data_IF_894728105403
#
_entry.id   IF_894728105403
#
_cell.length_a   1.000
_cell.length_b   1.000
_cell.length_c   1.000
_cell.angle_alpha   90.00
_cell.angle_beta   90.00
_cell.angle_gamma   90.00
#
_symmetry.space_group_name_H-M   'P 1'
#
loop_
_entity.id
_entity.type
_entity.pdbx_description
1 polymer ?
#
# COMPACT_ATOMS: atom_id res chain seq x y z
N UNK A 1 2.50 18.99 11.99
CA UNK A 1 1.30 18.58 11.15
C UNK A 1 1.52 17.93 10.39
N UNK A 2 1.35 16.87 9.95
CA UNK A 2 0.95 15.28 9.27
C UNK A 2 1.20 16.06 7.83
N UNK A 3 1.95 15.71 6.57
CA UNK A 3 1.63 16.04 5.61
C UNK A 3 0.40 15.55 4.64
N UNK A 4 0.70 13.84 5.45
CA UNK A 4 -0.38 13.09 4.66
C UNK A 4 -0.97 12.37 6.01
N UNK A 5 -2.22 12.15 6.00
CA UNK A 5 -3.23 11.10 7.33
C UNK A 5 -4.07 10.24 6.80
N UNK A 6 -4.28 8.97 6.00
CA UNK A 6 -5.05 8.61 5.26
C UNK A 6 -5.29 7.25 5.76
N UNK A 7 -6.58 6.80 5.86
CA UNK A 7 -6.58 5.07 5.85
C UNK A 7 -6.32 3.98 4.54
N UNK A 8 -5.15 3.59 5.00
CA UNK A 8 -4.66 2.41 4.12
C UNK A 8 -4.90 1.08 4.03
N UNK A 9 -4.49 0.54 2.63
CA UNK A 9 -4.25 -0.68 3.07
C UNK A 9 -3.14 -0.79 2.28
N UNK A 10 -1.95 -1.97 3.02
CA UNK A 10 -0.71 -2.21 2.70
C UNK A 10 -0.39 -4.26 2.19
N UNK A 11 0.44 -4.27 1.63
CA UNK A 11 0.85 -5.42 0.86
C UNK A 11 2.26 -5.69 0.89
N UNK A 12 3.32 -6.22 0.98
CA UNK A 12 4.64 -6.14 0.99
C UNK A 12 4.72 -7.18 -0.40
N UNK A 13 5.91 -6.70 -1.50
CA UNK A 13 6.07 -7.50 -2.66
C UNK A 13 6.61 -9.17 -2.07
N UNK A 14 7.07 -9.25 -0.88
CA UNK A 14 6.91 -11.09 -0.35
C UNK A 14 5.85 -11.45 -0.24
N UNK A 15 4.93 -10.75 0.25
CA UNK A 15 3.53 -11.11 0.39
C UNK A 15 2.98 -11.92 -0.85
N UNK A 16 2.35 -10.86 -1.93
CA UNK A 16 2.70 -10.97 -3.41
C UNK A 16 3.29 -12.29 -3.78
N UNK A 17 4.48 -12.32 -3.47
CA UNK A 17 5.22 -13.54 -4.65
C UNK A 17 4.94 -14.59 -3.65
N UNK A 18 4.41 -14.98 -2.17
CA UNK A 18 3.49 -16.04 -1.59
C UNK A 18 2.16 -16.56 -2.07
N UNK A 19 2.38 -17.28 -3.43
CA UNK A 19 1.61 -18.18 -3.44
C UNK A 19 -0.24 -18.02 -2.64
N UNK A 20 0.62 -18.92 -1.31
CA UNK A 20 -0.60 -19.33 -0.63
C UNK A 20 -1.20 -18.36 0.44
N UNK A 21 -0.18 -17.01 0.30
CA UNK A 21 -0.91 -16.01 1.65
C UNK A 21 -1.40 -15.47 0.76
N UNK A 22 -1.22 -14.75 -0.29
CA UNK A 22 -2.06 -14.42 -1.84
C UNK A 22 -3.66 -15.03 -1.66
N UNK A 23 -3.25 -16.11 -1.81
CA UNK A 23 -4.90 -16.42 -2.25
C UNK A 23 -5.91 -16.49 -0.75
N UNK A 24 -4.76 -16.69 0.17
CA UNK A 24 -6.09 -16.53 1.47
C UNK A 24 -6.27 -15.18 1.37
N UNK A 25 -5.39 -14.19 1.31
CA UNK A 25 -6.02 -12.38 1.27
C UNK A 25 -7.20 -12.48 0.50
N UNK A 26 -6.71 -12.91 -1.03
CA UNK A 26 -7.77 -12.94 -2.05
C UNK A 26 -9.49 -12.85 -1.33
N UNK A 27 -9.17 -14.22 -1.16
CA UNK A 27 -10.18 -14.87 -0.86
C UNK A 27 -11.22 -14.04 0.55
N UNK A 28 -10.61 -13.14 1.34
CA UNK A 28 -10.88 -12.74 2.29
C UNK A 28 -11.41 -11.31 1.97
N UNK A 29 -11.04 -11.10 0.66
CA UNK A 29 -11.54 -9.53 0.03
C UNK A 29 -12.21 -9.30 -0.98
N UNK A 30 -12.86 -10.89 -1.76
CA UNK A 30 -13.16 -10.98 -3.10
C UNK A 30 -14.47 -10.18 -2.80
N UNK A 31 -15.01 -10.38 -2.07
CA UNK A 31 -16.84 -9.79 -2.40
C UNK A 31 -16.13 -8.40 -2.14
N UNK A 32 -15.76 -7.50 -1.67
CA UNK A 32 -15.37 -6.03 -2.13
C UNK A 32 -15.09 -5.45 -2.92
N UNK A 33 -14.43 -6.08 -4.06
CA UNK A 33 -13.38 -6.06 -5.16
C UNK A 33 -12.59 -5.08 -4.80
N UNK A 34 -11.86 -5.44 -3.83
CA UNK A 34 -10.69 -4.65 -3.41
C UNK A 34 -9.48 -5.56 -3.42
N UNK A 35 -7.89 -4.63 -4.18
CA UNK A 35 -6.95 -5.52 -4.21
C UNK A 35 -6.60 -6.11 -3.15
N UNK A 36 -5.81 -7.32 -2.96
CA UNK A 36 -5.57 -8.13 -1.84
C UNK A 36 -4.47 -7.36 -0.86
N UNK A 37 -4.83 -7.20 -0.06
CA UNK A 37 -4.09 -6.50 0.85
C UNK A 37 -3.88 -7.39 2.28
N UNK A 38 -2.58 -7.34 3.06
CA UNK A 38 -2.12 -7.69 4.32
C UNK A 38 -2.51 -7.44 5.32
N UNK A 39 -2.38 -5.89 5.44
CA UNK A 39 -2.51 -4.90 7.00
C UNK A 39 -3.90 -3.87 6.33
N UNK A 40 -4.50 -3.11 6.90
CA UNK A 40 -5.25 -2.17 7.01
C UNK A 40 -5.04 -1.23 8.15
N UNK A 41 -4.92 0.16 7.92
CA UNK A 41 -4.90 0.86 9.16
C UNK A 41 -4.34 2.26 8.45
N UNK A 42 -3.84 3.22 9.04
CA UNK A 42 -3.47 4.59 9.03
C UNK A 42 -2.04 4.99 8.59
N UNK A 43 -1.60 5.11 7.33
CA UNK A 43 -0.51 6.36 6.94
C UNK A 43 -0.16 7.60 7.32
N UNK A 44 0.23 7.83 7.95
CA UNK A 44 0.72 9.25 8.38
C UNK A 44 2.22 9.56 7.57
N UNK A 45 2.30 10.80 7.41
CA UNK A 45 3.90 11.27 6.42
C UNK A 45 4.00 12.74 7.51
N UNK A 46 4.93 12.30 8.06
CA UNK A 46 5.94 13.27 8.61
C UNK A 46 7.27 13.08 8.62
N UNK A 47 8.21 13.34 9.46
CA UNK A 47 9.53 12.92 9.35
C UNK A 47 9.84 11.79 8.92
N UNK A 48 9.15 10.73 8.78
CA UNK A 48 8.75 9.42 8.40
C UNK A 48 7.68 9.24 7.80
N UNK A 49 7.32 7.93 6.86
CA UNK A 49 6.44 7.01 6.59
C UNK A 49 5.99 5.99 7.63
N UNK A 50 4.69 6.57 8.02
CA UNK A 50 4.67 5.66 9.50
C UNK A 50 3.10 4.99 9.19
N UNK A 51 3.28 3.68 9.45
CA UNK A 51 1.95 3.16 8.65
C UNK A 51 1.86 2.45 10.36
N UNK A 52 0.56 2.45 11.25
CA UNK A 52 -0.12 1.54 11.97
C UNK A 52 -1.54 0.97 11.74
N UNK A 53 -1.49 0.10 11.63
CA UNK A 53 -2.59 -0.83 11.44
C UNK A 53 -2.75 -2.40 11.99
N UNK A 54 -3.16 -3.04 11.51
CA UNK A 54 -3.65 -4.62 11.96
C UNK A 54 -3.44 -5.54 10.67
N UNK A 55 -3.50 -6.62 11.17
CA UNK A 55 -3.36 -7.63 10.32
C UNK A 55 -4.33 -8.29 9.75
N UNK A 56 -4.91 -8.63 8.52
CA UNK A 56 -6.38 -9.07 7.67
C UNK A 56 -6.63 -10.64 8.41
N UNK A 57 -5.52 -11.32 8.45
CA UNK A 57 -6.06 -12.92 8.91
C UNK A 57 -6.20 -12.83 10.09
N UNK A 58 -4.86 -12.34 11.22
CA UNK A 58 -4.56 -12.75 12.36
C UNK A 58 -5.67 -11.43 13.52
N UNK A 59 -5.43 -10.56 12.87
CA UNK A 59 -5.89 -9.32 14.13
C UNK A 59 -4.26 -8.34 14.63
N UNK A 60 -3.56 -9.39 14.31
CA UNK A 60 -2.40 -8.61 15.39
C UNK A 60 -1.73 -7.24 14.63
N UNK A 61 -1.50 -6.15 16.00
CA UNK A 61 -1.00 -4.84 15.51
C UNK A 61 0.22 -5.27 14.94
N UNK A 62 0.25 -4.33 13.67
CA UNK A 62 1.87 -3.77 13.08
C UNK A 62 1.74 -2.22 13.33
N UNK A 63 3.42 -1.28 13.00
CA UNK A 63 3.96 -0.83 13.32
C UNK A 63 4.85 -0.38 12.49
N UNK A 64 5.19 -0.32 11.14
CA UNK A 64 5.95 0.12 10.01
C UNK A 64 6.93 1.90 10.17
N UNK A 65 7.51 1.78 10.13
CA UNK A 65 8.52 3.59 10.71
C UNK A 65 9.46 3.14 9.13
N UNK A 66 9.07 4.16 7.78
CA UNK A 66 10.12 3.69 7.01
C UNK A 66 10.60 5.77 6.91
N UNK A 67 12.24 5.84 7.06
CA UNK A 67 12.99 7.15 7.06
C UNK A 67 12.37 7.86 5.69
N UNK A 68 11.69 9.02 5.64
CA UNK A 68 11.77 9.51 3.94
C UNK A 68 12.94 9.39 3.40
N UNK A 69 14.52 9.71 4.19
CA UNK A 69 15.42 9.59 3.57
C UNK A 69 15.89 8.01 2.94
N UNK A 70 15.18 6.68 3.09
CA UNK A 70 15.26 5.56 2.77
C UNK A 70 15.04 5.05 1.81
N UNK A 71 13.82 5.86 1.29
CA UNK A 71 12.86 5.44 0.23
C UNK A 71 13.52 5.91 -1.15
N UNK A 72 13.65 5.24 -1.64
CA UNK A 72 14.12 4.81 -3.21
C UNK A 72 13.80 5.27 -4.59
N UNK A 73 12.49 5.20 -4.88
CA UNK A 73 11.79 4.98 -5.68
C UNK A 73 9.94 5.08 -5.19
N UNK A 74 8.87 6.01 -5.99
CA UNK A 74 7.83 5.85 -5.80
C UNK A 74 6.96 5.65 -6.68
N UNK A 75 6.00 4.88 -7.35
CA UNK A 75 5.50 5.07 -8.60
C UNK A 75 4.09 4.71 -8.23
N UNK A 76 3.25 5.14 -8.86
CA UNK A 76 1.31 4.97 -8.70
C UNK A 76 1.01 4.09 -9.85
N UNK A 77 0.95 3.10 -9.53
CA UNK A 77 -0.09 1.96 -10.72
C UNK A 77 1.15 0.85 -10.09
N UNK A 78 0.85 -0.61 -10.84
CA UNK A 78 0.70 -1.81 -10.38
C UNK A 78 1.84 -2.31 -11.33
N UNK A 79 2.12 -3.55 -11.19
CA UNK A 79 3.42 -3.47 -12.06
C UNK A 79 3.51 -5.34 -12.31
N UNK A 80 4.62 -5.68 -12.75
CA UNK A 80 4.39 -6.91 -12.98
C UNK A 80 4.65 -8.52 -11.97
N UNK A 81 5.07 -8.02 -10.85
CA UNK A 81 4.85 -8.92 -9.78
C UNK A 81 3.43 -8.75 -8.69
N UNK A 82 3.09 -7.24 -8.95
CA UNK A 82 1.78 -6.93 -8.58
C UNK A 82 0.71 -6.66 -9.39
N UNK A 83 0.08 -7.39 -10.49
CA UNK A 83 -0.60 -7.33 -11.40
C UNK A 83 -2.13 -6.67 -10.80
N UNK A 84 -3.11 -5.50 -11.59
CA UNK A 84 -3.79 -4.84 -11.38
C UNK A 84 -5.41 -5.72 -11.85
N UNK A 85 -4.70 -7.19 -11.49
CA UNK A 85 -6.60 -8.03 -11.81
C UNK A 85 -6.48 -8.89 -10.37
N UNK A 86 -7.80 -9.54 -10.09
CA UNK A 86 -8.02 -10.60 -9.52
C UNK A 86 -7.79 -11.73 -10.69
N UNK A 87 -7.72 -13.16 -10.16
CA UNK A 87 -7.94 -14.58 -10.91
C UNK A 87 -8.48 -14.70 -11.76
N UNK A 88 -9.58 -14.29 -11.75
CA UNK A 88 -11.12 -13.94 -12.88
C UNK A 88 -10.84 -12.54 -13.54
N UNK A 89 -9.94 -11.97 -13.82
CA UNK A 89 -9.45 -11.11 -14.90
C UNK A 89 -10.15 -9.69 -15.03
N UNK A 90 -10.51 -9.61 -13.76
CA UNK A 90 -11.22 -8.07 -13.14
C UNK A 90 -10.43 -7.05 -12.58
N UNK A 91 -10.32 -5.84 -13.15
CA UNK A 91 -9.50 -4.92 -12.85
C UNK A 91 -10.04 -4.52 -11.09
N UNK A 92 -8.88 -4.29 -10.70
CA UNK A 92 -9.29 -3.61 -9.13
C UNK A 92 -9.68 -2.57 -9.42
N UNK A 93 -10.43 -1.37 -8.35
CA UNK A 93 -11.02 -0.07 -8.45
C UNK A 93 -9.52 0.97 -8.01
N UNK A 94 -8.47 0.37 -7.75
CA UNK A 94 -7.43 1.48 -6.36
C UNK A 94 -6.06 1.08 -7.33
N UNK A 95 -5.52 2.15 -7.55
CA UNK A 95 -4.02 2.35 -8.10
C UNK A 95 -3.25 2.03 -6.93
N UNK A 96 -2.20 1.24 -6.58
CA UNK A 96 -1.25 1.30 -5.29
C UNK A 96 -0.40 2.56 -5.72
N UNK A 97 0.25 2.91 -4.87
CA UNK A 97 1.52 3.39 -4.86
C UNK A 97 2.62 2.33 -4.32
N UNK A 98 3.29 2.09 -5.29
CA UNK A 98 4.81 1.18 -4.78
C UNK A 98 5.76 2.15 -4.36
N UNK A 99 6.14 1.49 -2.83
CA UNK A 99 6.95 2.70 -2.52
C UNK A 99 8.45 1.68 -2.24
N UNK A 100 8.95 1.56 -2.82
CA UNK A 100 10.78 1.14 -2.65
C UNK A 100 11.59 1.76 -2.06
N UNK A 101 11.77 1.05 -0.86
CA UNK A 101 12.85 1.98 0.36
C UNK A 101 14.38 0.81 0.78
N UNK A 102 15.24 1.50 1.31
CA UNK A 102 16.33 0.32 1.71
C UNK A 102 16.03 0.17 3.32
N UNK A 103 16.28 -1.12 3.72
CA UNK A 103 16.32 -1.27 5.03
C UNK A 103 17.87 -1.32 5.33
N UNK A 104 18.35 -1.80 6.24
CA UNK A 104 19.89 -1.92 6.49
C UNK A 104 20.33 -3.06 5.78
N UNK A 105 19.56 -4.47 5.68
CA UNK A 105 20.24 -5.63 5.00
C UNK A 105 19.92 -5.42 3.21
N UNK A 106 18.41 -4.86 2.90
CA UNK A 106 17.87 -5.24 1.63
C UNK A 106 17.42 -3.93 0.81
N UNK A 107 16.48 -4.37 -0.06
CA UNK A 107 15.62 -3.37 -0.79
C UNK A 107 14.04 -4.00 -0.37
N UNK A 108 13.03 -3.17 0.25
CA UNK A 108 12.27 -3.80 0.21
C UNK A 108 10.96 -3.30 -0.50
N UNK A 109 10.22 -3.52 -0.82
CA UNK A 109 8.85 -3.02 -1.91
C UNK A 109 7.75 -2.97 -1.11
N UNK A 110 6.28 -1.65 -0.87
CA UNK A 110 5.36 -2.24 -0.32
C UNK A 110 4.82 -1.62 -1.36
N UNK A 111 3.43 -2.04 -1.42
CA UNK A 111 2.02 -1.78 -2.12
C UNK A 111 0.99 -1.16 -1.43
N UNK A 112 0.91 0.76 -1.57
CA UNK A 112 -0.31 1.25 -0.51
C UNK A 112 -1.45 1.42 -1.19
N UNK A 113 -2.24 1.20 -0.97
CA UNK A 113 -3.48 1.32 -1.55
C UNK A 113 -4.54 2.57 -0.41
N UNK A 114 -4.48 3.53 -0.73
CA UNK A 114 -4.46 4.98 0.04
C UNK A 114 -6.12 5.20 0.12
N UNK A 115 -6.88 4.99 0.88
CA UNK A 115 -8.67 5.11 0.41
C UNK A 115 -8.57 6.59 1.18
N UNK A 116 -9.09 7.29 0.36
CA UNK A 116 -9.82 8.16 0.65
C UNK A 116 -11.17 8.19 0.69
N UNK A 117 -11.84 8.16 2.25
CA UNK A 117 -13.66 7.91 1.83
C UNK A 117 -14.45 9.62 2.06
N UNK A 118 -14.32 9.92 0.75
CA UNK A 118 -15.63 10.73 -0.07
C UNK A 118 -16.24 9.91 -0.92
N UNK A 119 -17.26 10.90 -1.01
CA UNK A 119 -18.67 10.73 -1.86
C UNK A 119 -18.48 10.46 -3.17
N UNK A 120 -16.89 10.97 -3.77
CA UNK A 120 -16.94 10.41 -4.92
C UNK A 120 -15.48 9.73 -5.25
N UNK A 121 -15.44 8.29 -6.01
CA UNK A 121 -14.08 7.34 -5.98
C UNK A 121 -13.25 7.72 -6.99
N UNK A 122 -13.26 8.91 -7.38
CA UNK A 122 -11.91 8.61 -8.61
C UNK A 122 -11.27 10.22 -8.21
N UNK A 123 -10.36 9.58 -8.10
CA UNK A 123 -8.64 10.82 -8.18
C UNK A 123 -8.10 10.73 -6.94
N UNK A 124 -8.47 10.22 -5.08
CA UNK A 124 -7.71 10.57 -4.08
C UNK A 124 -6.09 10.09 -4.09
N UNK A 125 -6.24 8.45 -4.64
CA UNK A 125 -5.01 8.00 -4.76
C UNK A 125 -3.47 8.99 -5.57
N UNK A 126 -4.08 9.25 -6.59
CA UNK A 126 -3.30 10.47 -7.15
C UNK A 126 -2.67 11.71 -6.58
N UNK A 127 -3.80 12.00 -5.94
CA UNK A 127 -3.52 13.28 -4.99
C UNK A 127 -2.74 12.77 -3.86
N UNK A 128 -2.41 11.88 -3.09
CA UNK A 128 -1.86 11.20 -1.75
C UNK A 128 -0.59 10.96 -2.94
N UNK A 129 -0.25 10.82 -4.01
CA UNK A 129 1.12 10.25 -4.35
C UNK A 129 1.77 11.51 -4.52
N UNK A 130 0.88 12.56 -5.24
CA UNK A 130 1.24 13.96 -5.81
C UNK A 130 2.11 14.48 -4.26
N UNK A 131 1.45 14.68 -3.28
CA UNK A 131 1.94 15.15 -1.82
C UNK A 131 2.97 13.87 -1.60
N UNK A 132 2.94 12.74 -1.71
CA UNK A 132 4.43 11.70 -1.51
C UNK A 132 5.47 12.27 -1.79
N UNK A 133 5.41 12.61 -3.52
CA UNK A 133 6.81 12.61 -4.23
C UNK A 133 6.94 14.30 -3.81
N UNK A 134 6.43 15.49 -3.64
CA UNK A 134 7.05 16.40 -2.79
C UNK A 134 8.03 16.34 -1.41
N UNK A 135 7.46 15.46 -0.89
CA UNK A 135 8.30 15.21 0.95
C UNK A 135 9.53 14.16 0.50
N UNK A 136 8.99 13.11 -0.34
CA UNK A 136 10.16 12.36 -1.41
C UNK A 136 11.13 12.41 -2.31
N UNK A 137 12.63 12.97 -2.20
CA UNK A 137 13.10 13.35 -2.95
C UNK A 137 14.05 12.17 -4.10
N UNK A 138 12.93 11.40 -4.21
CA UNK A 138 13.47 10.51 -5.55
C UNK A 138 12.83 10.67 -6.78
#
# INVERSE_FOLDING_TARGET
MPVLKERTLIIFEEDVKNVELLKKLRARVVVQMLPPYRYDGMLTVEQSLRFEGRELLTGEKIRLDIPLSSITETYLGFDEIFVGKDSKGKKYQLNPIRIKYMTDDNIMTLYAFLEYKGLFRSNSGEECYKILKTVVNV
#
